data_IF_605230491833
#
_entry.id   IF_605230491833
#
_cell.length_a   1.000
_cell.length_b   1.000
_cell.length_c   1.000
_cell.angle_alpha   90.00
_cell.angle_beta   90.00
_cell.angle_gamma   90.00
#
_symmetry.space_group_name_H-M   'P 1'
#
loop_
_entity.id
_entity.type
_entity.pdbx_description
1 polymer ?
#
# COMPACT_ATOMS: atom_id res chain seq x y z
N UNK A 1 -1.22 -15.67 14.34
CA UNK A 1 -0.55 -14.98 14.03
C UNK A 1 -0.06 -14.17 13.07
N UNK A 2 -0.85 -14.05 11.45
CA UNK A 2 -0.79 -13.69 10.67
C UNK A 2 -1.66 -12.39 10.32
N UNK A 3 -2.88 -12.96 10.94
CA UNK A 3 -3.65 -11.70 10.25
C UNK A 3 -3.51 -10.35 11.18
N UNK A 4 -3.04 -10.71 12.85
CA UNK A 4 -2.87 -9.98 13.74
C UNK A 4 -1.30 -8.87 13.29
N UNK A 5 -0.33 -9.38 12.57
CA UNK A 5 0.66 -9.06 11.67
C UNK A 5 0.28 -7.73 10.64
N UNK A 6 -0.28 -8.48 9.78
CA UNK A 6 -1.41 -7.80 8.54
C UNK A 6 -2.10 -6.96 9.54
N UNK A 7 -2.88 -6.51 10.13
CA UNK A 7 -3.63 -5.88 10.90
C UNK A 7 -2.70 -4.42 11.74
N UNK A 8 -1.40 -4.56 11.79
CA UNK A 8 -0.77 -3.78 12.10
C UNK A 8 -0.28 -2.28 11.43
N UNK A 9 -0.20 -2.88 9.59
CA UNK A 9 -0.16 -1.76 9.10
C UNK A 9 -1.71 -1.19 8.27
N UNK A 10 -1.52 0.01 7.67
CA UNK A 10 -2.49 0.71 7.04
C UNK A 10 -4.02 0.06 6.52
N UNK A 11 -5.09 -0.35 6.54
CA UNK A 11 -5.88 -1.04 6.50
C UNK A 11 -6.25 -0.50 4.47
N UNK A 12 -5.96 0.88 4.53
CA UNK A 12 -6.35 1.23 3.10
C UNK A 12 -5.06 1.02 1.72
N UNK A 13 -3.96 0.76 2.50
CA UNK A 13 -2.76 0.77 2.01
C UNK A 13 -2.40 -0.84 1.05
N UNK A 14 -2.97 -1.97 2.32
CA UNK A 14 -3.18 -3.29 2.51
C UNK A 14 -4.67 -3.86 1.19
N UNK A 15 -5.85 -2.74 0.86
CA UNK A 15 -6.58 -2.66 0.76
C UNK A 15 -6.25 -2.66 -1.52
N UNK A 16 -5.59 -1.30 -1.36
CA UNK A 16 -4.83 -1.16 -2.62
C UNK A 16 -3.98 -2.25 -3.17
N UNK A 17 -2.84 -2.37 -2.58
CA UNK A 17 -2.21 -3.03 -2.54
C UNK A 17 -2.82 -4.40 -3.54
N UNK A 18 -4.16 -5.26 -2.69
CA UNK A 18 -4.48 -6.21 -2.56
C UNK A 18 -5.19 -6.50 -4.03
N UNK A 19 -5.89 -5.27 -4.28
CA UNK A 19 -6.94 -4.77 -5.59
C UNK A 19 -5.70 -4.40 -6.60
N UNK A 20 -4.76 -3.87 -6.60
CA UNK A 20 -3.78 -3.85 -7.39
C UNK A 20 -2.99 -5.47 -8.09
N UNK A 21 -3.26 -6.15 -6.38
CA UNK A 21 -2.23 -7.46 -7.16
C UNK A 21 -3.50 -7.88 -8.42
N UNK A 22 -4.73 -8.19 -7.85
CA UNK A 22 -5.64 -9.22 -8.38
C UNK A 22 -5.75 -7.98 -10.15
N UNK A 23 -5.82 -7.22 -9.98
CA UNK A 23 -5.74 -6.58 -11.32
C UNK A 23 -4.91 -6.56 -12.25
N UNK A 24 -3.72 -6.74 -11.46
CA UNK A 24 -2.30 -6.96 -12.80
C UNK A 24 -2.10 -8.26 -12.95
N UNK A 25 -2.25 -9.25 -12.13
CA UNK A 25 -1.69 -11.21 -12.69
C UNK A 25 -2.73 -11.22 -14.06
N UNK A 26 -3.39 -10.93 -14.55
CA UNK A 26 -4.03 -11.45 -15.81
C UNK A 26 -3.41 -10.74 -16.95
N UNK A 27 -2.77 -9.76 -16.51
CA UNK A 27 -1.87 -8.66 -17.65
C UNK A 27 -0.77 -9.01 -18.17
N UNK A 28 -0.33 -8.38 -19.30
CA UNK A 28 0.93 -8.74 -20.03
C UNK A 28 1.99 -8.43 -18.93
N UNK A 29 2.73 -8.50 -18.94
CA UNK A 29 4.07 -7.91 -18.02
C UNK A 29 4.27 -6.29 -18.45
N UNK A 30 4.20 -5.50 -19.70
CA UNK A 30 3.95 -4.29 -20.19
C UNK A 30 2.90 -3.70 -19.35
N UNK A 31 1.60 -4.19 -19.66
CA UNK A 31 0.38 -3.92 -18.90
C UNK A 31 0.43 -3.68 -17.39
N UNK A 32 0.89 -4.62 -17.14
CA UNK A 32 1.26 -5.14 -15.37
C UNK A 32 1.70 -3.62 -15.38
N UNK A 33 3.27 -3.56 -15.45
CA UNK A 33 4.20 -2.50 -15.12
C UNK A 33 3.39 -1.52 -15.17
N UNK A 34 2.19 -1.04 -16.07
CA UNK A 34 2.15 0.36 -16.50
C UNK A 34 0.61 0.93 -15.48
N UNK A 35 0.06 -0.14 -15.25
CA UNK A 35 -0.46 -0.22 -14.13
C UNK A 35 -0.26 0.18 -12.49
N UNK A 36 0.86 -0.73 -12.20
CA UNK A 36 1.15 -0.82 -11.30
C UNK A 36 1.87 0.23 -10.79
N UNK A 37 2.82 0.90 -11.85
CA UNK A 37 3.18 2.49 -11.61
C UNK A 37 2.23 3.21 -11.39
N UNK A 38 0.93 3.80 -12.04
CA UNK A 38 -0.30 4.70 -12.02
C UNK A 38 -0.43 4.01 -10.28
N UNK A 39 -1.08 2.94 -9.56
CA UNK A 39 -1.45 2.85 -8.31
C UNK A 39 -0.69 3.06 -7.44
N UNK A 40 0.58 2.89 -7.71
CA UNK A 40 1.91 3.00 -6.76
C UNK A 40 2.07 4.54 -6.48
N UNK A 41 1.96 5.20 -7.85
CA UNK A 41 2.33 7.06 -7.67
C UNK A 41 0.85 7.74 -6.88
N UNK A 42 -0.67 7.45 -7.16
CA UNK A 42 -1.50 7.40 -6.54
C UNK A 42 -1.25 6.89 -5.06
N UNK A 43 -1.03 6.16 -4.48
CA UNK A 43 -1.20 5.41 -3.70
C UNK A 43 -0.29 6.32 -2.50
N UNK A 44 1.40 6.12 -2.92
CA UNK A 44 2.29 6.98 -2.51
C UNK A 44 1.48 8.74 -2.01
N UNK A 45 0.80 9.35 -2.63
CA UNK A 45 -0.07 10.55 -2.27
C UNK A 45 -1.15 10.02 -1.03
N UNK A 46 -1.19 9.22 -0.66
CA UNK A 46 -2.47 8.78 0.24
C UNK A 46 -1.91 9.49 1.52
N UNK A 47 -2.94 9.59 2.31
CA UNK A 47 -2.17 10.18 3.91
C UNK A 47 -1.25 8.75 4.33
N UNK A 48 -1.98 7.76 4.47
CA UNK A 48 -1.76 6.94 5.55
C UNK A 48 -0.11 6.45 4.68
N UNK A 49 -0.36 6.42 3.39
CA UNK A 49 1.29 6.12 2.98
C UNK A 49 2.29 7.25 3.38
N UNK A 50 2.00 8.54 3.08
CA UNK A 50 3.24 9.73 3.28
C UNK A 50 3.09 9.74 5.16
N UNK A 51 2.49 8.97 6.67
CA UNK A 51 2.63 8.71 7.21
C UNK A 51 3.34 7.72 7.91
N UNK A 52 3.16 6.52 6.90
CA UNK A 52 4.00 5.64 6.86
C UNK A 52 5.35 5.80 6.32
N UNK A 53 5.65 6.08 5.65
CA UNK A 53 6.63 6.51 5.19
C UNK A 53 7.91 7.53 6.26
N UNK A 54 6.79 8.47 6.83
CA UNK A 54 7.64 9.27 7.71
C UNK A 54 7.95 8.71 9.45
N UNK A 55 6.95 7.96 9.93
CA UNK A 55 7.31 6.56 10.90
C UNK A 55 8.59 6.10 10.06
N UNK A 56 8.89 5.08 9.71
CA UNK A 56 9.95 4.61 9.29
C UNK A 56 10.78 5.56 9.22
N UNK A 57 11.10 6.73 8.66
CA UNK A 57 12.45 7.82 8.59
C UNK A 57 12.53 7.77 9.86
N UNK A 58 11.90 8.65 10.90
CA UNK A 58 11.79 8.77 12.25
C UNK A 58 11.82 7.79 13.12
N UNK A 59 11.81 6.30 13.16
CA UNK A 59 11.73 4.95 13.56
C UNK A 59 10.75 5.00 14.46
N UNK A 60 10.00 5.34 14.37
CA UNK A 60 8.67 5.49 15.42
C UNK A 60 7.70 4.80 14.93
N UNK A 61 6.45 3.71 15.51
CA UNK A 61 5.14 3.42 15.49
C UNK A 61 4.25 4.55 14.70
N UNK A 62 3.68 3.93 13.59
CA UNK A 62 2.97 4.70 12.67
C UNK A 62 1.43 5.32 12.94
N UNK A 63 0.87 5.97 12.76
CA UNK A 63 -0.31 6.47 13.17
C UNK A 63 -1.27 6.40 11.84
N UNK A 64 -2.12 5.41 11.86
CA UNK A 64 -2.79 5.08 10.54
C UNK A 64 -4.08 5.80 11.05
N UNK A 65 -4.68 6.46 9.98
CA UNK A 65 -6.34 7.52 9.94
C UNK A 65 -6.95 6.39 9.75
N UNK A 66 -6.98 5.80 9.04
CA UNK A 66 -7.86 3.80 9.37
C UNK A 66 -6.98 2.98 9.78
N UNK A 67 -7.44 2.06 10.86
CA UNK A 67 -7.25 0.85 11.17
C UNK A 67 -8.67 -0.28 10.94
#
# INVERSE_FOLDING_TARGET
KLATRIAEASALTIATGKQAFYAQIDLDQARAYSYAKEVMAENAMAADAQEGMAAFLDKRPACWVRK
#
